data_IF_873433350993
#
_entry.id   IF_873433350993
#
_cell.length_a   1.000
_cell.length_b   1.000
_cell.length_c   1.000
_cell.angle_alpha   90.00
_cell.angle_beta   90.00
_cell.angle_gamma   90.00
#
_symmetry.space_group_name_H-M   'P 1'
#
loop_
_entity.id
_entity.type
_entity.pdbx_description
1 polymer ?
#
# COMPACT_ATOMS: atom_id res chain seq x y z
N UNK A 1 -14.89 8.35 3.75
CA UNK A 1 -13.54 7.66 3.13
C UNK A 1 -13.77 8.07 1.44
N UNK A 2 -12.09 8.83 1.23
CA UNK A 2 -11.51 8.45 -0.33
C UNK A 2 -10.47 7.20 -0.83
N UNK A 3 -11.06 7.12 -1.87
CA UNK A 3 -10.39 6.08 -2.52
C UNK A 3 -10.28 6.31 -3.88
N UNK A 4 -9.26 5.52 -4.55
CA UNK A 4 -8.46 6.27 -5.95
C UNK A 4 -8.19 4.48 -6.85
N UNK A 5 -8.88 4.74 -7.86
CA UNK A 5 -9.40 3.23 -8.07
C UNK A 5 -9.33 3.23 -9.87
N UNK A 6 -9.38 2.27 -11.06
CA UNK A 6 -9.42 1.87 -12.03
C UNK A 6 -11.41 1.78 -12.21
N UNK A 7 -11.73 1.58 -13.02
CA UNK A 7 -13.49 1.93 -13.15
C UNK A 7 -13.37 0.71 -13.04
N UNK A 8 -14.55 -0.29 -12.50
CA UNK A 8 -14.54 -1.53 -11.99
C UNK A 8 -13.81 -2.42 -11.54
N UNK A 9 -12.74 -1.50 -10.62
CA UNK A 9 -12.08 -2.54 -9.41
C UNK A 9 -12.87 -1.95 -8.23
N UNK A 10 -12.18 -3.12 -7.57
CA UNK A 10 -12.96 -3.05 -5.99
C UNK A 10 -11.53 -2.69 -5.29
N UNK A 11 -11.58 -1.22 -5.09
CA UNK A 11 -9.85 -0.59 -4.24
C UNK A 11 -10.07 -0.86 -2.55
N UNK A 12 -9.20 -1.60 -1.78
CA UNK A 12 -8.43 -1.56 -0.57
C UNK A 12 -7.93 -0.25 -0.70
N UNK A 13 -7.35 0.98 -1.45
CA UNK A 13 -6.56 1.61 -1.05
C UNK A 13 -7.25 2.92 -0.91
N UNK A 14 -6.69 3.78 0.13
CA UNK A 14 -7.18 5.26 0.37
C UNK A 14 -7.08 5.66 2.01
N UNK A 15 -7.98 6.52 2.00
CA UNK A 15 -7.97 7.42 3.24
C UNK A 15 -9.28 6.98 3.86
N UNK A 16 -9.38 6.97 5.74
CA UNK A 16 -10.48 6.32 6.48
C UNK A 16 -11.17 7.50 7.01
N UNK A 17 -12.34 8.03 6.86
CA UNK A 17 -12.75 8.84 7.72
C UNK A 17 -12.71 8.51 9.25
N UNK A 18 -12.46 7.37 9.98
CA UNK A 18 -12.37 6.59 11.19
C UNK A 18 -10.89 7.13 11.50
N UNK A 19 -10.18 8.05 10.55
CA UNK A 19 -8.55 8.59 11.34
C UNK A 19 -7.09 7.47 10.54
N UNK A 20 -7.37 6.71 9.60
CA UNK A 20 -6.33 5.92 8.87
C UNK A 20 -6.19 5.94 7.91
N UNK A 21 -5.32 5.98 7.24
CA UNK A 21 -4.72 5.39 5.52
C UNK A 21 -4.43 4.18 5.23
N UNK A 22 -4.69 3.30 3.97
CA UNK A 22 -4.18 2.09 3.74
C UNK A 22 -3.48 2.43 2.57
N UNK A 23 -2.48 1.45 2.59
CA UNK A 23 -2.02 1.05 0.75
C UNK A 23 -2.09 -0.11 1.16
N UNK A 24 -2.16 -0.66 -0.11
CA UNK A 24 -1.64 -2.41 -0.55
C UNK A 24 -1.04 -2.80 -1.65
N UNK A 25 -0.08 -3.57 -1.55
CA UNK A 25 0.27 -4.17 -2.48
C UNK A 25 -0.05 -5.87 -2.83
N UNK A 26 0.06 -6.19 -3.84
CA UNK A 26 0.39 -7.43 -4.20
C UNK A 26 1.60 -8.19 -4.28
N UNK A 27 1.37 -8.84 -3.00
CA UNK A 27 2.80 -9.92 -2.65
C UNK A 27 2.02 -11.18 -3.84
N UNK A 28 3.16 -12.01 -3.78
CA UNK A 28 2.72 -13.23 -4.76
C UNK A 28 3.22 -14.33 -3.69
N UNK A 29 2.64 -15.24 -3.37
CA UNK A 29 2.86 -16.44 -2.67
C UNK A 29 1.94 -17.83 -3.43
N UNK A 30 3.04 -19.09 -3.33
CA UNK A 30 2.41 -20.02 -3.63
C UNK A 30 1.86 -21.21 -3.19
N UNK A 31 0.85 -20.43 -2.20
CA UNK A 31 -0.35 -21.50 -1.41
C UNK A 31 -1.00 -20.77 -1.55
N UNK A 32 -1.73 -20.22 -3.04
CA UNK A 32 -2.33 -19.61 -3.32
C UNK A 32 -4.04 -20.43 -3.03
N UNK A 33 -5.28 -20.46 -2.91
CA UNK A 33 -6.13 -21.66 -2.53
C UNK A 33 -8.06 -20.52 -3.06
N UNK A 34 -8.64 -21.56 -3.29
CA UNK A 34 -10.40 -20.90 -3.28
C UNK A 34 -10.12 -20.04 -2.10
N UNK A 35 -10.79 -19.19 -1.83
CA UNK A 35 -11.07 -18.23 -0.73
C UNK A 35 -11.82 -17.54 -1.08
N UNK A 36 -11.20 -16.16 0.01
CA UNK A 36 -12.14 -14.70 -0.25
C UNK A 36 -11.13 -14.25 -1.01
N UNK A 37 -11.02 -13.12 -2.13
CA UNK A 37 -11.03 -12.67 -2.86
C UNK A 37 -9.86 -11.41 -2.19
N UNK A 38 -8.77 -11.40 -2.83
CA UNK A 38 -7.62 -10.31 -2.45
C UNK A 38 -8.35 -8.35 -2.26
N UNK A 39 -9.19 -8.70 -3.55
CA UNK A 39 -9.46 -6.96 -3.15
C UNK A 39 -10.91 -6.79 -2.13
N UNK A 40 -11.53 -7.98 -2.28
CA UNK A 40 -12.96 -8.06 -1.26
C UNK A 40 -12.07 -8.09 0.42
N UNK A 41 -10.96 -8.79 0.59
CA UNK A 41 -10.09 -8.60 2.05
C UNK A 41 -9.77 -7.04 2.09
N UNK A 42 -8.94 -6.37 1.21
CA UNK A 42 -8.76 -5.28 1.43
C UNK A 42 -9.40 -4.15 1.14
N UNK A 43 -10.56 -4.07 0.93
CA UNK A 43 -11.90 -3.46 0.99
C UNK A 43 -12.48 -3.37 2.40
N UNK A 44 -12.78 -4.65 3.03
CA UNK A 44 -12.98 -5.05 4.07
C UNK A 44 -12.56 -4.12 5.35
N UNK A 45 -11.15 -4.40 5.24
CA UNK A 45 -10.24 -3.52 5.49
C UNK A 45 -10.31 -1.95 5.47
N UNK A 46 -10.13 -1.91 4.69
CA UNK A 46 -10.37 0.08 4.64
C UNK A 46 -11.80 0.19 4.69
N UNK A 47 -13.00 -0.23 4.64
CA UNK A 47 -13.95 -0.02 5.34
C UNK A 47 -14.31 -0.24 7.02
N UNK A 48 -13.18 -0.59 7.39
CA UNK A 48 -13.08 -0.67 9.51
C UNK A 48 -13.18 0.57 9.89
N UNK A 49 -13.71 0.43 11.19
CA UNK A 49 -14.11 1.67 11.96
C UNK A 49 -12.68 1.96 12.86
N UNK A 50 -11.85 1.25 12.49
CA UNK A 50 -10.89 1.45 13.23
C UNK A 50 -9.52 1.04 12.28
N UNK A 51 -7.86 1.49 12.60
CA UNK A 51 -7.06 0.54 12.29
C UNK A 51 -6.97 -0.60 13.05
N UNK A 52 -7.07 -0.90 14.19
CA UNK A 52 -7.02 -2.12 14.77
C UNK A 52 -8.16 -3.59 13.90
N UNK A 53 -9.70 -2.38 13.51
CA UNK A 53 -10.11 -3.68 12.91
C UNK A 53 -9.75 -3.86 11.47
N UNK A 54 -9.22 -2.49 10.97
CA UNK A 54 -8.16 -3.22 9.71
C UNK A 54 -7.55 -3.98 9.73
N UNK A 55 -6.91 -4.29 10.46
CA UNK A 55 -5.65 -5.24 11.12
C UNK A 55 -6.50 -6.22 10.53
N UNK A 56 -7.72 -6.62 11.51
CA UNK A 56 -7.84 -7.87 11.73
C UNK A 56 -8.94 -8.26 10.58
N UNK A 57 -9.24 -7.30 9.88
CA UNK A 57 -9.77 -7.79 8.80
C UNK A 57 -9.20 -8.10 7.38
N UNK A 58 -7.65 -7.47 7.47
CA UNK A 58 -6.95 -7.89 6.85
C UNK A 58 -6.05 -9.36 6.81
N UNK A 59 -6.23 -9.82 8.36
CA UNK A 59 -6.15 -11.27 8.39
C UNK A 59 -6.93 -12.18 8.90
N UNK A 60 -7.70 -11.96 8.23
CA UNK A 60 -9.12 -12.88 7.95
C UNK A 60 -8.42 -14.30 7.62
N UNK A 61 -9.18 -15.24 8.28
CA UNK A 61 -9.02 -17.01 7.57
C UNK A 61 -9.55 -16.93 6.00
N UNK A 62 -9.36 -17.78 5.67
CA UNK A 62 -9.81 -18.03 4.02
C UNK A 62 -9.32 -17.42 2.75
N UNK A 63 -8.83 -16.50 3.23
CA UNK A 63 -7.86 -15.77 2.22
C UNK A 63 -8.01 -16.77 1.19
N UNK A 64 -7.82 -16.05 -0.55
CA UNK A 64 -7.69 -16.74 -1.61
C UNK A 64 -5.87 -17.05 -1.86
N UNK A 65 -5.79 -15.98 -1.43
CA UNK A 65 -3.55 -15.24 -1.63
C UNK A 65 -3.37 -14.50 -0.50
N UNK A 66 -2.74 -13.39 -0.93
CA UNK A 66 -1.64 -12.66 -0.07
C UNK A 66 -1.78 -10.91 -0.21
N UNK A 67 -1.48 -10.10 0.50
CA UNK A 67 -1.47 -8.89 0.07
C UNK A 67 -0.22 -8.43 1.41
N UNK A 68 0.89 -7.07 1.16
CA UNK A 68 1.40 -6.46 1.70
C UNK A 68 0.19 -5.08 2.19
N UNK A 69 -0.15 -5.09 3.53
CA UNK A 69 -1.18 -3.75 4.01
C UNK A 69 -0.06 -2.81 4.45
N UNK A 70 -0.04 -1.43 4.35
CA UNK A 70 0.45 -0.58 5.06
C UNK A 70 -0.69 0.03 5.37
N UNK A 71 -1.26 0.23 7.14
CA UNK A 71 -1.66 0.65 7.49
C UNK A 71 -0.87 2.07 8.31
N UNK A 72 -2.11 3.37 8.00
CA UNK A 72 -0.99 4.49 8.31
C UNK A 72 -1.96 5.52 9.52
N UNK A 73 -1.36 5.27 10.60
CA UNK A 73 -2.53 5.92 12.08
C UNK A 73 -1.80 7.89 11.95
N UNK A 74 -2.34 8.63 12.70
CA UNK A 74 -1.49 9.60 13.53
C UNK A 74 -0.71 9.20 14.56
N UNK A 75 -0.40 8.22 14.60
CA UNK A 75 0.41 7.86 16.21
C UNK A 75 1.53 6.86 15.48
N UNK A 76 1.44 5.96 14.36
CA UNK A 76 2.69 5.47 13.30
C UNK A 76 2.06 5.12 12.41
N UNK A 77 2.65 3.35 11.98
CA UNK A 77 2.61 3.05 10.48
C UNK A 77 2.76 1.66 11.09
N UNK A 78 1.81 0.26 10.85
CA UNK A 78 1.59 -1.01 10.90
C UNK A 78 1.72 -1.56 9.54
N UNK A 79 2.89 -2.68 9.31
CA UNK A 79 2.89 -3.33 8.17
C UNK A 79 2.11 -4.66 8.38
N UNK A 80 0.83 -4.98 7.70
CA UNK A 80 0.63 -6.42 7.88
C UNK A 80 0.74 -6.93 6.51
N UNK A 81 1.33 -8.40 6.78
CA UNK A 81 1.90 -9.34 5.16
C UNK A 81 0.90 -10.83 5.67
N UNK A 82 0.51 -10.72 4.62
CA UNK A 82 -0.44 -12.20 4.33
C UNK A 82 -0.30 -12.99 3.04
N UNK A 83 -0.41 -14.31 3.19
CA UNK A 83 -0.22 -15.05 2.50
C UNK A 83 -2.18 -15.69 2.12
N UNK A 84 -2.21 -16.84 1.66
CA UNK A 84 -3.38 -17.74 1.93
C UNK A 84 -3.72 -18.02 3.21
N UNK A 85 -2.54 -18.33 4.11
CA UNK A 85 -2.64 -19.49 5.26
C UNK A 85 -1.58 -18.90 6.22
N UNK A 86 -0.61 -17.70 6.19
CA UNK A 86 0.13 -17.38 6.84
C UNK A 86 -0.10 -15.53 7.02
N UNK A 87 0.05 -14.98 8.14
CA UNK A 87 0.15 -13.84 8.64
C UNK A 87 1.28 -12.98 9.27
N UNK A 88 1.62 -12.11 8.98
CA UNK A 88 2.60 -11.40 9.90
C UNK A 88 2.29 -9.80 10.23
N UNK A 89 1.78 -9.39 11.65
CA UNK A 89 1.73 -8.23 11.77
C UNK A 89 2.88 -7.39 12.59
N UNK A 90 3.44 -6.66 12.06
CA UNK A 90 4.72 -5.44 12.75
C UNK A 90 3.44 -4.85 13.84
N UNK A 91 5.11 -4.94 15.16
CA UNK A 91 5.15 -3.18 15.87
C UNK A 91 4.28 -2.20 15.13
N UNK A 92 3.25 -1.24 15.78
CA UNK A 92 3.67 0.02 15.37
C UNK A 92 4.92 0.90 15.37
N UNK A 93 5.28 1.43 14.24
CA UNK A 93 6.57 2.09 13.99
C UNK A 93 6.29 3.87 13.71
N UNK A 94 7.52 4.69 14.06
CA UNK A 94 7.10 5.84 13.77
C UNK A 94 7.22 6.24 11.93
N UNK A 95 7.73 5.51 10.62
CA UNK A 95 7.80 5.24 9.62
C UNK A 95 7.44 4.10 9.33
N UNK A 96 7.24 3.85 8.24
CA UNK A 96 6.94 2.22 7.18
C UNK A 96 7.19 2.01 5.91
N UNK A 97 7.30 1.38 5.36
CA UNK A 97 7.29 1.05 3.83
C UNK A 97 7.61 -0.66 3.55
N UNK A 98 6.88 -0.56 2.14
CA UNK A 98 6.19 -2.07 2.07
C UNK A 98 6.07 -1.70 -0.07
N UNK A 99 6.71 -3.03 -0.19
CA UNK A 99 7.00 -3.03 -2.23
C UNK A 99 5.99 -4.32 -2.02
N UNK A 100 6.23 -5.26 -3.47
CA UNK A 100 5.53 -6.24 -3.37
C UNK A 100 6.12 -7.45 -3.56
N UNK A 101 6.87 -7.70 -2.01
CA UNK A 101 7.97 -9.03 -1.88
C UNK A 101 7.10 -8.84 -0.14
N UNK A 102 7.39 -10.35 0.11
CA UNK A 102 7.87 -10.97 2.03
C UNK A 102 9.07 -9.94 2.67
N UNK A 103 8.65 -9.15 3.83
CA UNK A 103 9.92 -8.92 4.28
C UNK A 103 9.87 -9.86 5.04
N UNK A 104 9.00 -10.09 6.07
CA UNK A 104 8.87 -11.03 6.84
C UNK A 104 9.86 -12.53 6.51
N UNK A 105 10.39 -13.40 7.29
CA UNK A 105 10.99 -14.46 7.58
C UNK A 105 9.84 -15.42 7.21
N UNK A 106 8.49 -15.17 7.60
CA UNK A 106 7.26 -16.67 8.04
C UNK A 106 6.92 -16.56 6.73
N UNK A 107 7.23 -15.91 5.52
CA UNK A 107 7.05 -16.43 4.20
C UNK A 107 7.73 -16.91 3.64
N UNK A 108 8.95 -17.31 3.81
CA UNK A 108 10.35 -17.57 3.28
C UNK A 108 9.64 -18.82 2.22
N UNK A 109 9.28 -20.12 2.99
CA UNK A 109 8.10 -21.24 2.56
C UNK A 109 7.40 -21.27 0.95
N UNK A 110 6.74 -19.75 1.21
CA UNK A 110 5.55 -19.85 0.22
C UNK A 110 5.98 -18.55 -0.69
N UNK A 111 7.09 -17.23 -0.43
CA UNK A 111 7.11 -16.33 -0.93
C UNK A 111 7.73 -17.01 -2.98
N UNK A 112 7.68 -15.72 -3.69
CA UNK A 112 8.35 -15.95 -5.10
C UNK A 112 9.48 -14.65 -5.34
N UNK A 113 10.39 -14.83 -5.44
CA UNK A 113 11.56 -14.10 -5.87
C UNK A 113 10.31 -12.72 -6.89
N UNK A 114 11.10 -11.63 -6.23
CA UNK A 114 10.60 -10.12 -6.16
C UNK A 114 12.22 -9.54 -6.64
N UNK A 115 12.52 -9.72 -6.92
CA UNK A 115 14.41 -8.52 -7.15
C UNK A 115 14.07 -7.32 -7.22
N UNK A 116 13.06 -6.60 -8.35
CA UNK A 116 12.99 -5.20 -8.46
C UNK A 116 11.91 -4.67 -7.68
N UNK A 117 10.97 -5.54 -6.33
CA UNK A 117 10.55 -4.79 -5.54
C UNK A 117 11.56 -4.57 -4.32
N UNK A 118 12.43 -5.14 -4.34
CA UNK A 118 13.31 -5.08 -3.31
C UNK A 118 14.09 -4.19 -3.94
N UNK A 119 14.62 -3.71 -4.84
CA UNK A 119 15.17 -2.30 -5.24
C UNK A 119 14.31 -1.03 -4.91
N UNK A 120 13.29 -1.46 -5.17
CA UNK A 120 12.30 -0.28 -4.64
C UNK A 120 11.95 0.35 -3.23
N UNK A 121 12.10 -1.15 -2.70
CA UNK A 121 12.02 -0.69 -1.10
C UNK A 121 13.12 0.14 -0.18
N UNK A 122 14.36 -0.70 -0.99
CA UNK A 122 15.56 0.46 -0.84
C UNK A 122 15.81 1.82 -1.00
N UNK A 123 15.24 1.75 -2.23
CA UNK A 123 14.80 3.37 -3.00
C UNK A 123 13.65 4.23 -1.63
N UNK A 124 12.87 3.70 -1.18
CA UNK A 124 11.83 4.67 -0.88
C UNK A 124 12.59 4.86 0.64
N UNK A 125 13.00 3.25 1.33
CA UNK A 125 14.11 3.75 2.97
C UNK A 125 15.09 4.51 2.58
N UNK A 126 15.65 4.85 1.42
CA UNK A 126 16.55 5.87 1.38
C UNK A 126 16.22 7.28 0.81
N UNK A 127 14.89 7.16 0.60
CA UNK A 127 14.37 8.43 0.21
C UNK A 127 14.00 9.38 1.32
N UNK A 128 13.06 8.51 2.10
CA UNK A 128 11.81 8.83 3.29
C UNK A 128 12.23 8.60 4.22
N UNK A 129 13.86 7.87 4.92
CA UNK A 129 13.94 7.63 6.04
C UNK A 129 14.74 8.43 6.83
N UNK A 130 14.23 8.98 8.00
CA UNK A 130 14.58 10.11 8.95
C UNK A 130 14.18 11.59 7.89
N UNK A 131 13.41 11.46 7.63
CA UNK A 131 12.96 12.65 6.72
C UNK A 131 11.76 13.43 7.74
N UNK A 132 11.85 14.80 7.72
CA UNK A 132 11.02 15.64 9.11
C UNK A 132 9.44 15.52 7.98
N UNK A 133 8.28 15.41 9.02
CA UNK A 133 6.82 15.69 8.59
C UNK A 133 7.08 16.40 7.29
N UNK A 134 7.48 17.67 8.08
CA UNK A 134 7.37 19.14 6.77
C UNK A 134 7.82 18.44 5.51
N UNK A 135 8.83 17.80 5.38
CA UNK A 135 9.52 17.40 4.08
C UNK A 135 9.03 16.33 3.67
N UNK A 136 8.50 15.24 4.26
CA UNK A 136 7.93 13.70 3.84
C UNK A 136 7.18 14.18 2.93
N UNK A 137 5.97 14.86 2.36
CA UNK A 137 5.30 15.20 1.10
C UNK A 137 5.74 15.23 -0.20
N UNK A 138 6.81 16.17 0.06
CA UNK A 138 7.96 16.79 -1.14
C UNK A 138 8.68 15.78 -1.46
N UNK A 139 9.10 14.78 -0.64
CA UNK A 139 9.82 13.30 -0.86
C UNK A 139 8.98 12.31 -1.63
N UNK A 140 7.91 12.47 -1.11
CA UNK A 140 7.29 11.02 -1.15
C UNK A 140 6.65 11.36 -2.96
N UNK A 141 6.44 13.00 -3.12
CA UNK A 141 6.03 13.58 -4.69
C UNK A 141 7.53 13.07 -5.49
N UNK A 142 8.39 13.32 -5.05
CA UNK A 142 9.52 12.89 -5.82
C UNK A 142 9.93 11.80 -5.99
N UNK A 143 9.66 10.57 -4.86
CA UNK A 143 10.14 9.19 -5.32
C UNK A 143 8.88 8.51 -5.81
N UNK A 144 7.80 9.08 -6.26
CA UNK A 144 6.62 8.58 -6.69
C UNK A 144 6.55 8.68 -8.27
N UNK A 145 7.09 9.57 -8.72
CA UNK A 145 7.77 10.52 -10.30
C UNK A 145 8.97 9.57 -10.40
N UNK A 146 9.90 9.79 -9.45
CA UNK A 146 11.35 8.98 -9.97
C UNK A 146 11.11 7.80 -10.97
N UNK A 147 12.15 7.45 -11.96
CA UNK A 147 12.01 6.01 -12.90
C UNK A 147 12.00 4.80 -12.67
N UNK A 148 12.99 4.59 -11.51
CA UNK A 148 13.32 3.52 -11.27
C UNK A 148 11.98 2.93 -10.00
N UNK A 149 11.12 3.70 -9.50
CA UNK A 149 9.83 3.79 -8.08
C UNK A 149 8.68 3.28 -9.04
N UNK A 150 8.58 4.13 -9.80
CA UNK A 150 7.28 3.71 -10.57
C UNK A 150 7.23 2.74 -12.20
N UNK A 151 7.07 1.89 -11.66
CA UNK A 151 7.09 0.61 -12.86
C UNK A 151 6.85 0.94 -14.28
N UNK A 152 7.79 0.97 -15.18
CA UNK A 152 7.35 0.97 -16.93
C UNK A 152 8.10 0.16 -17.12
N UNK A 153 7.62 -0.74 -18.14
CA UNK A 153 7.64 -1.94 -18.53
C UNK A 153 8.34 -1.37 -19.85
N UNK A 154 9.47 -1.45 -20.92
CA UNK A 154 9.37 -1.16 -22.37
C UNK A 154 8.52 -1.22 -22.91
N UNK A 155 7.75 -2.61 -22.89
CA UNK A 155 6.60 -3.09 -23.99
C UNK A 155 5.22 -2.30 -23.25
N UNK A 156 5.67 -1.77 -22.41
CA UNK A 156 4.57 -1.37 -21.41
C UNK A 156 3.16 -2.30 -21.33
N UNK A 157 3.56 -3.55 -20.60
CA UNK A 157 2.94 -4.61 -20.32
C UNK A 157 2.50 -4.42 -19.28
N UNK A 158 3.40 -3.31 -18.10
CA UNK A 158 3.06 -2.79 -16.79
C UNK A 158 3.07 -1.61 -16.59
N UNK A 159 2.13 -0.43 -16.34
CA UNK A 159 2.15 0.94 -16.26
C UNK A 159 1.35 0.74 -15.09
N UNK A 160 2.10 2.52 -13.93
CA UNK A 160 1.39 3.06 -12.95
C UNK A 160 0.19 3.58 -13.46
N UNK A 161 -0.53 3.34 -13.39
CA UNK A 161 -1.94 4.11 -13.43
C UNK A 161 -2.52 5.38 -13.16
N UNK A 162 -1.90 5.18 -11.61
CA UNK A 162 -2.56 6.59 -10.55
C UNK A 162 -1.44 6.75 -9.65
N UNK A 163 -0.95 7.71 -8.79
CA UNK A 163 -0.29 8.03 -7.60
C UNK A 163 -1.05 8.41 -6.54
N UNK A 164 -0.95 8.24 -5.36
CA UNK A 164 -2.01 8.71 -4.46
C UNK A 164 -0.95 9.00 -2.94
N UNK A 165 -1.51 10.04 -3.01
CA UNK A 165 -0.56 10.85 -1.61
C UNK A 165 -2.04 11.14 -0.43
N UNK A 166 -1.80 10.43 0.87
CA UNK A 166 -2.51 10.69 1.60
C UNK A 166 -2.24 11.47 3.04
N UNK A 167 -2.66 12.72 3.24
CA UNK A 167 -2.13 13.06 5.03
C UNK A 167 -3.63 12.92 5.40
N UNK A 168 -3.24 12.45 6.65
CA UNK A 168 -3.83 12.46 7.65
C UNK A 168 -4.58 13.37 8.42
N UNK A 169 -3.24 14.35 8.33
CA UNK A 169 -3.55 15.50 9.29
C UNK A 169 -4.37 16.94 8.67
N UNK A 170 -4.07 16.69 7.63
CA UNK A 170 -5.39 17.30 6.55
C UNK A 170 -6.79 16.78 6.19
N UNK A 171 -6.90 15.77 6.26
CA UNK A 171 -8.08 15.12 6.10
C UNK A 171 -7.87 14.84 4.06
N UNK A 172 -7.02 14.77 3.68
CA UNK A 172 -6.93 14.79 2.03
C UNK A 172 -6.09 13.98 2.07
N UNK A 173 -6.63 13.69 0.42
CA UNK A 173 -5.70 12.98 -0.45
C UNK A 173 -5.44 13.36 -2.00
N UNK A 174 -3.74 13.29 -2.23
CA UNK A 174 -3.89 14.02 -3.83
C UNK A 174 -3.49 12.80 -4.51
N UNK A 175 -3.99 13.00 -6.00
CA UNK A 175 -3.67 11.94 -6.88
C UNK A 175 -3.65 12.36 -8.08
N UNK A 176 -2.78 11.66 -8.98
CA UNK A 176 -2.32 12.21 -10.20
C UNK A 176 -2.27 10.68 -11.04
N UNK A 177 -2.42 10.87 -11.94
CA UNK A 177 -2.53 10.02 -13.01
C UNK A 177 -1.09 9.28 -13.63
N UNK A 178 -0.57 8.06 -14.02
CA UNK A 178 0.52 7.28 -13.77
C UNK A 178 1.37 7.91 -12.83
N UNK A 179 3.15 8.41 -12.65
CA UNK A 179 3.91 8.55 -11.89
C UNK A 179 3.53 10.29 -11.47
N UNK A 180 2.34 10.75 -11.84
CA UNK A 180 2.33 12.02 -11.66
C UNK A 180 2.71 12.90 -12.53
N UNK A 181 3.57 12.67 -13.94
CA UNK A 181 3.93 13.31 -15.31
C UNK A 181 2.94 13.12 -16.41
N UNK A 182 1.90 12.31 -16.12
CA UNK A 182 0.78 12.40 -16.91
C UNK A 182 -0.57 13.36 -17.16
N UNK A 183 -0.75 13.72 -16.20
CA UNK A 183 -1.82 14.89 -15.67
C UNK A 183 -1.59 15.50 -14.49
N UNK A 184 -2.19 16.97 -14.46
CA UNK A 184 -2.14 17.60 -12.42
C UNK A 184 -2.96 16.55 -11.63
N UNK A 185 -2.24 17.24 -10.11
CA UNK A 185 -2.23 16.92 -9.21
C UNK A 185 -4.26 17.40 -8.96
N UNK A 186 -4.98 16.31 -8.50
CA UNK A 186 -6.29 16.60 -7.83
C UNK A 186 -6.14 16.29 -6.73
N UNK A 187 -6.40 17.31 -5.38
CA UNK A 187 -6.64 17.33 -4.55
C UNK A 187 -8.26 16.85 -4.06
N UNK A 188 -8.78 15.99 -3.17
CA UNK A 188 -10.02 15.53 -2.39
C UNK A 188 -9.44 15.42 -1.17
N UNK A 189 -10.53 16.49 -0.71
CA UNK A 189 -10.45 15.96 1.38
C UNK A 189 -12.31 15.42 1.77
N UNK A 190 -11.66 14.77 3.01
CA UNK A 190 -12.90 13.99 3.71
C UNK A 190 -13.61 15.27 3.87
N UNK A 191 -15.25 15.09 3.84
CA UNK A 191 -16.27 16.16 4.37
C UNK A 191 -16.32 16.14 5.70
#
# INVERSE_FOLDING_TARGET
MITVSCIGFLTGVGLNGSGFAMGVQSTSARDARVGVPRAMVSRSALCALSATEAVREATRHHRSGGNGFVIVTPTGVQVVETSAAIDDVTEERPWGAHTNHYISNKFQTVANSAAESVQRLEEAVATLGGVSDRELMERARFLVQSPGFVPRSPDRSVVTAFVMLADLGAGSVQTAPGGGERGPWVRVNLP
#
